data_IF_281455818457
#
_entry.id   IF_281455818457
#
_cell.length_a   1.000
_cell.length_b   1.000
_cell.length_c   1.000
_cell.angle_alpha   90.00
_cell.angle_beta   90.00
_cell.angle_gamma   90.00
#
_symmetry.space_group_name_H-M   'P 1'
#
loop_
_entity.id
_entity.type
_entity.pdbx_description
1 polymer ?
#
# COMPACT_ATOMS: atom_id res chain seq x y z
N UNK A 1 -13.22 9.86 -9.35
CA UNK A 1 -11.60 8.91 -9.22
C UNK A 1 -11.75 8.25 -8.58
N UNK A 2 -11.08 6.88 -9.03
CA UNK A 2 -10.59 5.86 -7.94
C UNK A 2 -9.57 6.28 -6.78
N UNK A 3 -9.95 5.58 -6.14
CA UNK A 3 -8.62 6.36 -4.84
C UNK A 3 -8.06 4.53 -4.51
N UNK A 4 -6.82 4.79 -4.20
CA UNK A 4 -5.62 4.07 -4.20
C UNK A 4 -4.98 4.36 -3.02
N UNK A 5 -4.92 3.69 -1.78
CA UNK A 5 -4.22 3.60 -0.55
C UNK A 5 -2.50 3.00 -1.07
N UNK A 6 -1.40 3.71 -0.58
CA UNK A 6 0.00 3.03 -0.90
C UNK A 6 0.59 3.45 1.26
N UNK A 7 0.55 2.23 1.39
CA UNK A 7 2.00 2.26 2.89
C UNK A 7 2.52 2.24 2.65
N UNK A 8 3.79 2.90 2.59
CA UNK A 8 5.37 2.96 2.56
C UNK A 8 6.25 3.27 3.44
N UNK A 9 6.91 3.00 4.04
CA UNK A 9 7.27 3.67 5.11
C UNK A 9 8.48 4.66 4.88
N UNK A 10 9.40 4.19 3.38
CA UNK A 10 10.19 5.04 2.84
C UNK A 10 9.41 6.31 1.96
N UNK A 11 10.02 7.33 1.98
CA UNK A 11 9.20 8.38 1.44
C UNK A 11 9.26 8.77 -0.20
N UNK A 12 10.81 8.24 -0.18
CA UNK A 12 10.91 8.78 -1.24
C UNK A 12 10.18 7.56 -2.30
N UNK A 13 10.45 6.50 -2.13
CA UNK A 13 9.38 5.28 -2.59
C UNK A 13 7.93 5.69 -2.74
N UNK A 14 7.59 6.07 -1.75
CA UNK A 14 6.39 6.52 -1.56
C UNK A 14 5.26 8.04 -2.47
N UNK A 15 6.90 8.33 -2.54
CA UNK A 15 6.35 9.94 -3.49
C UNK A 15 6.50 9.34 -5.09
N UNK A 16 7.74 8.38 -5.27
CA UNK A 16 7.26 8.26 -6.71
C UNK A 16 6.24 7.22 -6.97
N UNK A 17 5.39 6.59 -6.34
CA UNK A 17 4.47 5.47 -6.48
C UNK A 17 3.14 6.51 -6.69
N UNK A 18 2.90 7.80 -5.80
CA UNK A 18 2.19 8.80 -5.58
C UNK A 18 2.17 9.45 -6.88
N UNK A 19 3.44 10.00 -7.82
CA UNK A 19 3.18 10.53 -9.12
C UNK A 19 2.82 9.53 -9.82
N UNK A 20 3.05 8.23 -9.75
CA UNK A 20 2.84 7.61 -10.72
C UNK A 20 0.85 7.62 -10.81
N UNK A 21 0.65 7.36 -10.11
CA UNK A 21 -0.92 7.12 -9.85
C UNK A 21 -1.60 8.20 -10.17
N UNK A 22 -1.49 9.34 -9.51
CA UNK A 22 -1.70 10.90 -9.85
C UNK A 22 -1.84 10.78 -11.82
N UNK A 23 -0.49 10.47 -11.56
CA UNK A 23 -0.47 10.75 -13.66
C UNK A 23 -1.48 9.44 -14.61
N UNK A 24 -1.73 8.64 -14.07
CA UNK A 24 -2.39 7.23 -14.28
C UNK A 24 -4.32 7.67 -14.05
N UNK A 25 -4.55 9.17 -13.58
CA UNK A 25 -6.12 9.26 -12.77
C UNK A 25 -6.69 8.89 -11.93
N UNK A 26 -5.42 8.42 -10.75
CA UNK A 26 -6.05 8.43 -9.86
C UNK A 26 -5.79 9.04 -8.46
N UNK A 27 -6.74 9.13 -7.40
CA UNK A 27 -6.17 9.65 -6.51
C UNK A 27 -5.40 8.71 -5.07
N UNK A 28 -4.21 9.41 -4.35
CA UNK A 28 -3.41 8.87 -4.17
C UNK A 28 -3.74 8.79 -2.51
N UNK A 29 -3.50 8.21 -1.59
CA UNK A 29 -3.99 8.58 -0.30
C UNK A 29 -2.69 7.48 0.15
N UNK A 30 -1.93 7.96 1.11
CA UNK A 30 -0.99 8.55 1.76
C UNK A 30 -0.25 7.49 2.79
N UNK A 31 0.07 6.50 3.85
CA UNK A 31 0.33 6.13 4.82
C UNK A 31 2.01 5.67 4.87
N UNK A 32 2.46 6.05 5.97
CA UNK A 32 3.75 5.90 6.35
C UNK A 32 3.75 4.40 7.31
N UNK A 33 2.85 4.17 7.76
CA UNK A 33 2.81 3.16 8.83
C UNK A 33 1.48 3.00 8.64
N UNK A 34 1.53 1.26 9.57
CA UNK A 34 0.38 0.04 9.39
C UNK A 34 -0.88 1.02 9.90
N UNK A 35 -0.47 1.63 10.86
CA UNK A 35 -1.62 1.99 11.80
C UNK A 35 -2.51 3.11 10.86
N UNK A 36 -1.44 4.27 10.28
CA UNK A 36 -1.90 5.44 9.82
C UNK A 36 -2.76 4.66 8.43
N UNK A 37 -2.29 3.62 7.58
CA UNK A 37 -2.86 2.94 6.45
C UNK A 37 -4.61 2.56 7.60
N UNK A 38 -4.54 2.21 8.46
CA UNK A 38 -5.70 2.08 8.72
C UNK A 38 -6.94 2.98 9.25
N UNK A 39 -6.15 4.05 9.58
CA UNK A 39 -7.06 5.27 9.79
C UNK A 39 -7.71 5.79 8.61
N UNK A 40 -6.46 5.96 7.40
CA UNK A 40 -6.74 6.65 6.20
C UNK A 40 -8.06 5.47 5.56
N UNK A 41 -7.75 4.08 5.68
CA UNK A 41 -9.14 3.58 4.88
C UNK A 41 -10.43 3.51 5.62
N UNK A 42 -10.56 4.21 7.28
CA UNK A 42 -11.89 4.23 7.40
C UNK A 42 -12.26 5.47 7.22
N UNK A 43 -11.31 6.54 7.43
CA UNK A 43 -11.79 7.94 6.20
C UNK A 43 -12.00 7.71 4.88
N UNK A 44 -11.59 6.68 4.46
CA UNK A 44 -11.83 6.58 2.83
C UNK A 44 -12.30 5.38 2.39
N UNK A 45 -13.81 4.74 2.89
CA UNK A 45 -14.37 3.80 2.25
C UNK A 45 -14.26 3.33 1.36
N UNK A 46 -14.78 4.08 0.25
CA UNK A 46 -14.43 4.25 -1.10
C UNK A 46 -12.90 3.76 -1.94
N UNK A 47 -12.30 3.24 -1.06
CA UNK A 47 -10.75 3.29 -2.01
C UNK A 47 -11.31 1.72 -1.89
N UNK A 48 -10.34 1.61 -3.37
CA UNK A 48 -10.72 0.59 -4.24
C UNK A 48 -9.19 -0.53 -4.42
N UNK A 49 -8.66 0.24 -4.04
CA UNK A 49 -6.97 -0.71 -4.56
C UNK A 49 -6.61 -0.32 -3.14
N UNK A 50 -5.44 -1.27 -2.34
CA UNK A 50 -4.27 -0.55 -1.34
C UNK A 50 -3.12 -1.30 -1.99
N UNK A 51 -2.00 -0.51 -1.73
CA UNK A 51 -0.53 -0.86 -2.26
C UNK A 51 0.17 -1.06 -0.84
N UNK A 52 0.26 -2.26 -0.13
CA UNK A 52 1.00 -2.48 0.88
C UNK A 52 2.53 -3.04 0.82
N UNK A 53 3.38 -2.02 2.00
CA UNK A 53 4.56 -2.83 1.81
C UNK A 53 4.78 -3.58 2.77
N UNK A 54 5.41 -4.60 2.79
CA UNK A 54 5.29 -5.88 3.36
C UNK A 54 6.66 -5.81 4.81
N UNK A 55 7.23 -5.02 5.08
CA UNK A 55 8.10 -4.48 5.75
C UNK A 55 8.19 -3.10 6.69
N UNK A 56 7.48 -3.44 7.55
CA UNK A 56 6.79 -1.75 7.93
C UNK A 56 7.62 -1.55 9.50
N UNK A 57 7.53 -0.31 10.08
CA UNK A 57 8.31 -0.82 11.42
C UNK A 57 7.16 -0.54 12.30
N UNK A 58 5.62 -1.02 12.50
CA UNK A 58 5.10 -0.72 13.75
C UNK A 58 4.19 -2.42 13.47
N UNK A 59 3.88 -2.44 12.44
CA UNK A 59 2.97 -3.89 12.05
C UNK A 59 3.25 -4.21 10.47
N UNK A 60 3.47 -5.51 10.47
CA UNK A 60 4.01 -6.14 9.44
C UNK A 60 2.30 -6.08 8.25
N UNK A 61 2.96 -5.90 6.71
CA UNK A 61 2.11 -5.78 5.76
C UNK A 61 1.24 -6.92 5.65
N UNK A 62 0.78 -7.90 6.17
CA UNK A 62 0.34 -9.05 6.13
C UNK A 62 -0.77 -8.81 7.30
N UNK A 63 -0.46 -8.34 8.32
CA UNK A 63 -1.18 -7.87 9.48
C UNK A 63 -2.19 -6.69 9.11
N UNK A 64 -1.92 -5.92 7.98
CA UNK A 64 -2.31 -5.01 7.69
C UNK A 64 -3.41 -5.64 7.07
N UNK A 65 -3.06 -6.13 5.99
CA UNK A 65 -3.80 -7.09 4.71
C UNK A 65 -5.01 -8.02 5.66
N UNK A 66 -4.95 -8.40 6.74
CA UNK A 66 -5.47 -8.99 7.28
C UNK A 66 -6.46 -8.60 7.52
N UNK A 67 -6.12 -7.08 8.10
CA UNK A 67 -6.93 -6.39 9.02
C UNK A 67 -8.40 -5.67 8.03
N UNK A 68 -7.38 -5.43 6.57
CA UNK A 68 -8.16 -4.32 5.34
C UNK A 68 -9.20 -5.53 5.11
N UNK A 69 -8.83 -6.59 5.04
CA UNK A 69 -10.07 -7.98 5.03
C UNK A 69 -10.77 -8.43 5.88
N UNK A 70 -10.50 -8.37 6.64
CA UNK A 70 -11.45 -8.53 8.10
C UNK A 70 -13.34 -7.75 7.70
N UNK A 71 -13.07 -6.37 7.30
CA UNK A 71 -13.81 -5.31 7.26
C UNK A 71 -14.36 -4.56 5.54
N UNK A 72 -13.85 -5.13 4.71
CA UNK A 72 -13.35 -4.73 3.32
C UNK A 72 -13.35 -6.48 2.27
N UNK A 73 -14.04 -6.98 1.81
CA UNK A 73 -13.67 -8.19 0.91
C UNK A 73 -13.51 -7.62 -0.49
N UNK A 74 -14.08 -6.55 -0.80
CA UNK A 74 -14.03 -6.15 -1.90
C UNK A 74 -12.67 -5.34 -2.39
N UNK A 75 -12.05 -4.46 -1.62
CA UNK A 75 -10.98 -3.50 -1.95
C UNK A 75 -9.62 -5.01 -2.66
N UNK A 76 -9.11 -4.22 -3.54
CA UNK A 76 -7.81 -5.00 -4.48
C UNK A 76 -6.67 -4.71 -3.51
N UNK A 77 -5.85 -5.99 -3.12
CA UNK A 77 -4.56 -5.45 -2.26
C UNK A 77 -3.68 -5.85 -3.04
N UNK A 78 -2.37 -5.41 -3.15
CA UNK A 78 -1.14 -5.52 -3.72
C UNK A 78 0.07 -5.05 -2.71
N UNK A 79 0.76 -6.38 -2.70
CA UNK A 79 1.98 -6.50 -1.94
C UNK A 79 3.23 -6.12 -2.72
N UNK A 80 3.38 -5.21 -1.82
CA UNK A 80 5.08 -4.99 -2.48
C UNK A 80 6.06 -5.63 -1.34
N UNK A 81 7.54 -6.46 -2.06
CA UNK A 81 8.07 -6.40 -1.62
C UNK A 81 9.72 -5.92 -1.65
N UNK A 82 9.87 -4.46 -1.05
CA UNK A 82 10.40 -3.22 -1.61
C UNK A 82 11.83 -2.89 -1.48
N UNK A 83 12.47 -4.02 -0.56
CA UNK A 83 13.43 -3.99 -0.19
C UNK A 83 14.61 -4.73 -1.50
N UNK A 84 16.01 -3.73 -1.87
CA UNK A 84 16.38 -4.29 -2.24
C UNK A 84 17.07 -5.46 -2.84
N UNK A 85 17.31 -6.11 -1.82
CA UNK A 85 17.70 -8.00 -2.19
C UNK A 85 16.54 -8.49 -2.31
N UNK A 86 15.46 -8.38 -2.00
CA UNK A 86 14.21 -8.90 -1.77
C UNK A 86 13.96 -9.08 -3.57
N UNK A 87 13.72 -7.58 -4.06
CA UNK A 87 13.31 -7.00 -5.48
C UNK A 87 14.41 -8.24 -6.66
N UNK A 88 15.62 -8.63 -6.12
CA UNK A 88 16.11 -9.19 -6.88
C UNK A 88 16.11 -10.59 -7.01
N UNK A 89 15.55 -11.05 -5.84
CA UNK A 89 15.08 -12.56 -5.82
C UNK A 89 13.20 -12.53 -6.45
N UNK A 90 12.62 -11.38 -6.21
CA UNK A 90 11.59 -11.36 -6.91
C UNK A 90 11.65 -11.56 -8.70
N UNK A 91 12.42 -10.29 -8.95
CA UNK A 91 13.01 -10.64 -10.12
C UNK A 91 13.61 -11.58 -11.32
N UNK A 92 14.22 -12.48 -10.59
CA UNK A 92 14.73 -13.75 -10.75
C UNK A 92 13.52 -14.91 -10.73
N UNK A 93 12.79 -14.54 -10.39
CA UNK A 93 11.75 -15.30 -10.23
C UNK A 93 10.69 -15.45 -11.64
N UNK A 94 10.37 -14.25 -11.86
CA UNK A 94 9.55 -13.70 -13.02
C UNK A 94 10.40 -13.42 -14.40
#
# INVERSE_FOLDING_TARGET
MKKVLILEDEVSIRSFVVINLKRAGYEAIEAGTGREALERLKENPDTGVAILDIMLPDIDGFEVCRSIRATNKAIGIIMLTARTQEMDKVTGLM
#
